data_IF_853929991730
#
_entry.id   IF_853929991730
#
_cell.length_a   1.000
_cell.length_b   1.000
_cell.length_c   1.000
_cell.angle_alpha   90.00
_cell.angle_beta   90.00
_cell.angle_gamma   90.00
#
_symmetry.space_group_name_H-M   'P 1'
#
loop_
_entity.id
_entity.type
_entity.pdbx_description
1 polymer ?
#
# COMPACT_ATOMS: atom_id res chain seq x y z
N UNK A 1 -11.60 -17.52 18.61
CA UNK A 1 -11.53 -17.54 17.09
C UNK A 1 -9.86 -17.22 16.60
N UNK A 2 -9.28 -17.76 15.91
CA UNK A 2 -7.81 -17.21 15.37
C UNK A 2 -8.26 -16.11 14.80
N UNK A 3 -7.32 -14.99 14.89
CA UNK A 3 -7.50 -14.00 13.95
C UNK A 3 -6.04 -13.63 13.45
N UNK A 4 -6.35 -13.66 12.07
CA UNK A 4 -4.99 -12.86 10.94
C UNK A 4 -3.81 -12.40 11.84
N UNK A 5 -4.33 -10.91 12.87
CA UNK A 5 -3.24 -10.72 13.47
C UNK A 5 -2.52 -11.19 14.60
N UNK A 6 -3.13 -12.19 14.84
CA UNK A 6 -2.83 -12.92 16.25
C UNK A 6 -1.12 -12.90 16.50
N UNK A 7 -0.19 -13.05 16.04
CA UNK A 7 1.00 -13.44 16.08
C UNK A 7 1.65 -12.00 16.03
N UNK A 8 1.14 -11.10 15.22
CA UNK A 8 2.00 -9.56 15.15
C UNK A 8 1.27 -9.41 16.74
N UNK A 9 -0.19 -9.30 17.14
CA UNK A 9 -0.95 -9.12 18.55
C UNK A 9 0.30 -9.52 19.83
N UNK A 10 0.72 -10.54 19.92
CA UNK A 10 2.05 -11.61 20.82
C UNK A 10 3.00 -10.30 20.55
N UNK A 11 3.93 -10.31 19.09
CA UNK A 11 4.94 -9.62 19.34
C UNK A 11 4.62 -8.26 19.99
N UNK A 12 3.99 -7.20 19.05
CA UNK A 12 3.75 -6.24 19.56
C UNK A 12 3.00 -5.64 21.41
N UNK A 13 2.04 -6.78 21.41
CA UNK A 13 1.09 -6.27 22.73
C UNK A 13 -0.13 -5.25 21.95
N UNK A 14 -0.69 -4.82 22.86
CA UNK A 14 -2.00 -4.59 22.56
C UNK A 14 -2.17 -2.88 22.05
N UNK A 15 -1.55 -2.18 22.79
CA UNK A 15 -0.93 -0.68 22.90
C UNK A 15 -0.50 -0.40 21.72
N UNK A 16 0.70 -1.16 20.93
CA UNK A 16 1.12 -1.10 19.73
C UNK A 16 0.48 -1.72 18.58
N UNK A 17 -0.02 -2.85 18.91
CA UNK A 17 -1.77 -2.86 17.81
C UNK A 17 -2.46 -1.33 17.72
N UNK A 18 -2.96 -0.82 18.58
CA UNK A 18 -4.12 0.21 18.66
C UNK A 18 -3.42 0.95 17.88
N UNK A 19 -2.24 1.44 18.06
CA UNK A 19 -1.12 2.35 17.01
C UNK A 19 -0.98 2.35 15.79
N UNK A 20 -0.74 0.77 15.62
CA UNK A 20 -0.69 0.52 13.43
C UNK A 20 -2.20 0.81 13.39
N UNK A 21 -3.41 0.38 14.07
CA UNK A 21 -4.53 0.25 13.44
C UNK A 21 -5.05 2.28 13.92
N UNK A 22 -4.30 3.04 13.81
CA UNK A 22 -4.20 4.26 13.84
C UNK A 22 -3.46 5.20 13.20
N UNK A 23 -2.20 4.61 12.57
CA UNK A 23 -1.37 4.81 11.98
C UNK A 23 -2.34 4.86 10.29
N UNK A 24 -1.21 5.95 9.82
CA UNK A 24 -1.58 6.03 7.46
C UNK A 24 -0.09 6.51 7.72
N UNK A 25 -0.18 5.40 6.34
CA UNK A 25 1.08 5.16 5.97
C UNK A 25 0.22 5.64 3.71
N UNK A 26 1.64 6.48 3.60
CA UNK A 26 1.47 7.07 2.12
C UNK A 26 2.50 6.35 1.60
N UNK A 27 1.86 5.50 0.36
CA UNK A 27 3.39 4.66 -0.70
C UNK A 27 3.34 5.15 -1.67
N UNK A 28 3.68 6.06 -2.46
CA UNK A 28 3.90 6.57 -3.77
C UNK A 28 4.98 6.10 -4.78
N UNK A 29 4.48 5.45 -5.62
CA UNK A 29 5.02 4.20 -7.02
C UNK A 29 4.95 2.60 -6.35
N UNK A 30 4.28 1.98 -7.41
CA UNK A 30 3.71 0.45 -7.12
C UNK A 30 4.59 -0.58 -7.46
N UNK A 31 5.59 0.31 -8.00
CA UNK A 31 6.78 -1.08 -8.80
C UNK A 31 7.56 -2.00 -7.82
N UNK A 32 8.73 -1.91 -8.34
CA UNK A 32 9.45 -3.12 -7.68
C UNK A 32 9.56 -2.89 -6.03
N UNK A 33 10.16 -1.61 -5.46
CA UNK A 33 10.17 -2.17 -3.84
C UNK A 33 8.78 -1.52 -3.07
N UNK A 34 8.00 -0.13 -3.89
CA UNK A 34 7.29 0.09 -3.04
C UNK A 34 6.03 -0.95 -2.98
N UNK A 35 5.86 -1.44 -3.80
CA UNK A 35 4.17 -2.66 -3.92
C UNK A 35 4.67 -3.54 -2.83
N UNK A 36 6.16 -3.83 -2.42
CA UNK A 36 6.24 -5.38 -1.81
C UNK A 36 6.21 -4.45 -0.22
N UNK A 37 7.10 -2.99 -0.27
CA UNK A 37 6.80 -2.41 1.10
C UNK A 37 5.25 -2.15 1.34
N UNK A 38 4.30 -1.23 0.50
CA UNK A 38 3.23 -1.87 0.85
C UNK A 38 2.32 -2.65 0.86
N UNK A 39 2.47 -3.53 0.83
CA UNK A 39 1.79 -5.21 0.85
C UNK A 39 2.49 -5.93 2.46
N UNK A 40 3.33 -5.41 2.73
CA UNK A 40 4.21 -5.76 4.06
C UNK A 40 3.99 -4.78 5.17
N UNK A 41 3.76 -3.61 5.08
CA UNK A 41 3.10 -2.33 5.81
C UNK A 41 1.13 -2.96 5.89
N UNK A 42 0.90 -3.30 5.13
CA UNK A 42 -0.40 -3.73 4.78
C UNK A 42 -0.86 -5.37 5.74
N UNK A 43 -0.42 -6.24 5.92
CA UNK A 43 0.01 -7.37 5.98
C UNK A 43 0.46 -7.29 8.15
N UNK A 44 1.01 -6.20 8.62
CA UNK A 44 1.07 -5.82 9.28
C UNK A 44 0.08 -5.26 10.16
N UNK A 45 -1.32 -5.08 9.79
CA UNK A 45 -2.74 -4.47 9.82
C UNK A 45 -2.52 -3.20 10.59
N UNK A 46 -1.52 -2.21 9.40
CA UNK A 46 -2.24 -0.55 9.50
C UNK A 46 -3.43 -0.66 9.36
N UNK A 47 -3.97 0.95 9.78
CA UNK A 47 -5.36 0.87 9.69
C UNK A 47 -5.75 1.48 8.30
N UNK A 48 -5.13 2.86 7.84
CA UNK A 48 -5.12 3.37 6.94
C UNK A 48 -3.99 3.29 5.95
N UNK A 49 -4.10 3.39 4.49
CA UNK A 49 -3.01 3.30 4.06
C UNK A 49 -3.68 4.33 2.52
N UNK A 50 -2.51 4.82 1.46
CA UNK A 50 -2.87 5.78 0.80
C UNK A 50 -1.87 5.39 -0.05
N UNK A 51 -2.33 4.62 -1.76
CA UNK A 51 -1.29 4.14 -2.59
C UNK A 51 -1.80 4.95 -4.11
N UNK A 52 -0.30 5.35 -4.18
CA UNK A 52 -0.30 6.34 -5.95
C UNK A 52 0.38 5.56 -6.72
N UNK A 53 0.08 5.28 -7.90
CA UNK A 53 0.35 4.68 -9.26
C UNK A 53 -0.58 5.02 -10.51
N UNK A 54 -0.09 5.52 -11.30
CA UNK A 54 -0.77 5.92 -12.86
C UNK A 54 -0.29 4.60 -13.70
N UNK A 55 0.85 3.70 -13.43
CA UNK A 55 1.43 2.73 -14.28
C UNK A 55 -0.05 1.65 -14.83
N UNK A 56 0.38 1.14 -15.99
CA UNK A 56 -0.08 0.20 -15.61
C UNK A 56 0.86 -1.48 -15.98
N UNK A 57 0.29 -2.69 -15.63
CA UNK A 57 1.53 -3.38 -16.08
C UNK A 57 2.29 -3.90 -17.35
N UNK A 58 3.48 -3.69 -17.41
CA UNK A 58 4.07 -4.35 -18.75
C UNK A 58 4.56 -5.70 -18.66
N UNK A 59 5.02 -6.28 -19.68
CA UNK A 59 5.50 -7.47 -19.60
C UNK A 59 6.96 -7.20 -19.08
N UNK A 60 8.05 -5.95 -19.31
CA UNK A 60 9.08 -6.16 -18.05
C UNK A 60 9.47 -6.21 -17.10
N UNK A 61 8.18 -5.65 -16.26
CA UNK A 61 7.86 -5.65 -14.74
C UNK A 61 7.34 -7.15 -14.31
N UNK A 62 7.21 -8.04 -14.83
CA UNK A 62 7.44 -9.77 -14.29
C UNK A 62 8.52 -10.02 -13.52
N UNK A 63 9.87 -9.34 -13.94
CA UNK A 63 11.02 -10.53 -13.16
C UNK A 63 10.81 -9.84 -11.83
N UNK A 64 9.99 -8.98 -11.09
CA UNK A 64 10.85 -8.02 -9.85
C UNK A 64 9.37 -7.44 -9.42
N UNK A 65 8.28 -6.89 -9.88
CA UNK A 65 7.01 -6.25 -9.47
C UNK A 65 5.92 -7.04 -9.14
N UNK A 66 5.74 -7.20 -8.11
CA UNK A 66 4.73 -7.65 -7.37
C UNK A 66 3.36 -7.62 -8.31
N UNK A 67 2.61 -7.06 -8.71
CA UNK A 67 1.47 -6.97 -9.29
C UNK A 67 1.44 -7.54 -10.97
N UNK A 68 2.99 -8.21 -11.34
CA UNK A 68 3.41 -8.38 -12.34
C UNK A 68 3.10 -9.76 -12.59
N UNK A 69 2.14 -9.69 -13.39
CA UNK A 69 2.02 -11.37 -13.76
C UNK A 69 1.43 -11.43 -15.36
N UNK A 70 1.35 -12.74 -15.80
CA UNK A 70 0.61 -12.81 -17.17
C UNK A 70 -0.44 -11.98 -17.14
N UNK A 71 -0.88 -13.13 -16.62
CA UNK A 71 -2.69 -12.29 -16.34
C UNK A 71 -3.52 -11.01 -15.81
N UNK A 72 -2.16 -10.12 -14.87
CA UNK A 72 -2.39 -8.86 -15.01
C UNK A 72 -1.74 -7.68 -16.29
N UNK A 73 -1.12 -8.46 -17.19
CA UNK A 73 -0.62 -7.28 -18.04
C UNK A 73 -1.76 -6.38 -18.82
N UNK A 74 -1.00 -5.15 -18.76
CA UNK A 74 -1.80 -4.07 -19.00
C UNK A 74 -3.05 -3.43 -18.14
N UNK A 75 -3.16 -4.40 -17.30
CA UNK A 75 -3.89 -3.85 -15.89
C UNK A 75 -3.46 -2.01 -14.95
N UNK A 76 -4.48 -1.71 -14.44
CA UNK A 76 -3.31 -0.48 -13.53
C UNK A 76 -2.89 -1.31 -11.96
N UNK A 77 -1.74 -0.93 -12.25
CA UNK A 77 -0.83 -1.26 -10.69
C UNK A 77 -1.66 -1.02 -9.78
N UNK A 78 -2.21 -0.01 -9.48
CA UNK A 78 -2.81 0.89 -8.06
C UNK A 78 -4.46 -0.28 -8.39
N UNK A 79 -5.29 -0.44 -9.33
CA UNK A 79 -6.13 -1.35 -8.67
C UNK A 79 -5.93 -2.74 -8.29
N UNK A 80 -4.93 -3.28 -8.77
CA UNK A 80 -4.52 -4.96 -8.61
C UNK A 80 -4.23 -4.58 -7.37
N UNK A 81 -3.48 -3.59 -6.60
CA UNK A 81 -2.69 -4.14 -5.44
C UNK A 81 -4.12 -3.54 -4.79
N UNK A 82 -5.32 -2.75 -4.82
CA UNK A 82 -6.69 -2.14 -3.76
C UNK A 82 -7.27 -3.73 -3.77
N UNK A 83 -7.36 -4.28 -5.13
CA UNK A 83 -7.93 -6.11 -4.43
C UNK A 83 -7.31 -6.20 -3.39
N UNK A 84 -6.29 -7.17 -3.75
CA UNK A 84 -5.20 -7.15 -3.09
C UNK A 84 -4.77 -6.90 -1.51
N UNK A 85 -5.09 -6.09 -1.20
CA UNK A 85 -4.87 -5.63 0.07
C UNK A 85 -5.73 -5.40 0.82
N UNK A 86 -6.93 -5.14 0.19
CA UNK A 86 -8.48 -5.35 0.94
C UNK A 86 -8.62 -6.62 1.21
N UNK A 87 -7.59 -7.77 0.50
CA UNK A 87 -8.39 -8.79 0.51
C UNK A 87 -7.24 -9.74 2.11
N UNK A 88 -6.32 -8.93 1.84
CA UNK A 88 -5.46 -9.30 3.00
C UNK A 88 -5.77 -8.55 4.28
N UNK A 89 -6.29 -7.42 4.36
CA UNK A 89 -6.60 -6.14 5.37
C UNK A 89 -8.08 -5.84 5.24
N UNK A 90 -9.41 -6.76 5.29
CA UNK A 90 -10.31 -6.64 5.14
C UNK A 90 -10.61 -5.20 5.69
N UNK A 91 -10.45 -4.59 6.70
CA UNK A 91 -10.96 -3.57 7.63
C UNK A 91 -10.06 -2.44 6.97
N UNK A 92 -9.06 -1.98 6.52
CA UNK A 92 -8.12 -1.21 6.07
C UNK A 92 -8.87 -0.19 5.40
N UNK A 93 -8.45 0.79 5.68
CA UNK A 93 -8.95 2.31 4.93
C UNK A 93 -8.28 2.44 4.08
N UNK A 94 -8.00 2.33 2.67
CA UNK A 94 -7.45 2.18 1.57
C UNK A 94 -7.43 2.84 0.31
N UNK A 95 -6.93 4.67 0.62
CA UNK A 95 -7.18 5.26 -0.75
C UNK A 95 -6.13 5.11 -1.72
N UNK A 96 -6.94 5.07 -3.28
CA UNK A 96 -6.03 4.55 -4.36
C UNK A 96 -6.48 5.66 -5.63
N UNK A 97 -5.12 6.05 -5.74
CA UNK A 97 -4.88 7.60 -6.26
C UNK A 97 -4.15 6.76 -8.03
N UNK A 98 -4.86 6.31 -8.95
CA UNK A 98 -4.56 6.25 -9.73
C UNK A 98 -3.38 7.47 -10.82
N UNK A 99 -2.77 8.28 -10.58
CA UNK A 99 -2.52 9.23 -10.63
C UNK A 99 -1.11 9.27 -11.33
N UNK A 100 -0.26 10.51 -12.02
CA UNK A 100 1.14 10.16 -12.11
C UNK A 100 1.17 12.08 -11.06
N UNK A 101 1.98 11.48 -10.06
CA UNK A 101 2.50 13.09 -9.09
C UNK A 101 3.60 13.31 -9.69
N UNK A 102 3.60 15.10 -9.86
CA UNK A 102 4.78 15.40 -10.52
C UNK A 102 5.12 16.71 -8.95
N UNK A 103 6.23 17.24 -9.19
CA UNK A 103 6.82 17.76 -8.27
C UNK A 103 5.96 18.99 -7.64
N UNK A 104 4.95 19.16 -8.98
CA UNK A 104 4.17 20.56 -8.36
C UNK A 104 2.68 19.68 -7.69
N UNK A 105 2.66 18.61 -7.75
CA UNK A 105 1.60 18.29 -7.00
C UNK A 105 1.98 17.13 -5.42
N UNK A 106 2.82 17.39 -5.00
CA UNK A 106 3.34 16.46 -3.89
C UNK A 106 3.17 17.47 -2.72
N UNK A 107 3.25 18.36 -2.59
CA UNK A 107 2.91 19.10 -1.71
C UNK A 107 1.58 19.69 -1.51
N UNK A 108 0.18 19.41 -2.45
CA UNK A 108 -0.57 19.09 -1.96
C UNK A 108 -0.89 18.04 -1.64
N UNK A 109 -0.39 16.53 -2.33
CA UNK A 109 -1.08 15.17 -1.59
C UNK A 109 -0.82 15.29 0.05
N UNK A 110 1.02 16.17 -0.06
CA UNK A 110 1.34 15.74 1.91
C UNK A 110 0.32 16.78 2.39
N UNK A 111 -0.14 17.68 1.77
CA UNK A 111 -1.14 18.21 2.50
C UNK A 111 -2.66 18.05 3.08
N UNK A 112 -3.39 16.98 2.06
CA UNK A 112 -4.32 16.84 2.30
C UNK A 112 -5.04 15.33 2.99
N UNK A 113 -3.73 14.94 3.70
CA UNK A 113 -4.11 13.91 5.30
C UNK A 113 -3.17 14.16 5.92
N UNK A 114 -3.07 13.89 6.97
CA UNK A 114 -1.90 13.56 8.05
C UNK A 114 -1.26 12.44 7.46
N UNK A 115 0.04 11.62 7.37
CA UNK A 115 0.50 10.68 7.40
C UNK A 115 1.51 10.56 8.48
N UNK A 116 1.63 9.01 8.92
CA UNK A 116 2.60 8.62 10.13
C UNK A 116 4.17 8.44 9.03
N UNK A 117 4.01 7.71 7.98
CA UNK A 117 5.14 7.21 7.11
C UNK A 117 4.45 7.60 5.56
N UNK A 118 5.55 8.20 4.87
CA UNK A 118 5.14 8.62 3.57
C UNK A 118 6.72 7.67 2.89
N UNK A 119 6.13 6.88 1.71
CA UNK A 119 7.50 6.12 0.75
C UNK A 119 6.92 6.61 -0.24
N UNK A 120 8.05 7.42 -0.76
CA UNK A 120 8.00 7.81 -2.03
C UNK A 120 9.32 7.35 -3.29
N UNK A 121 8.93 6.58 -4.02
CA UNK A 121 9.68 6.27 -5.16
C UNK A 121 9.73 7.00 -6.44
N UNK A 122 11.21 7.12 -6.63
CA UNK A 122 11.08 8.53 -7.84
C UNK A 122 11.93 7.89 -8.73
#
# INVERSE_FOLDING_TARGET
>A
MEDWRQRTRLLLGEEKMGRLQQAHVLVVGLGGVGAYAAEMICRAGVGRMTIVDADTVQPTNINRQLPALHSTLGMSKAEILEKRFRDINPEIELTVLPVFLKDENIPELLDAASYDLSLIHI
#
